data_IF_085449923797
#
_entry.id   IF_085449923797
#
_cell.length_a   1.000
_cell.length_b   1.000
_cell.length_c   1.000
_cell.angle_alpha   90.00
_cell.angle_beta   90.00
_cell.angle_gamma   90.00
#
_symmetry.space_group_name_H-M   'P 1'
#
loop_
_entity.id
_entity.type
_entity.pdbx_description
1 polymer ?
#
# COMPACT_ATOMS: atom_id res chain seq x y z
N UNK A 1 -4.17 -0.53 21.76
CA UNK A 1 -2.48 -0.75 21.66
C UNK A 1 -2.12 0.36 19.94
N UNK A 2 -1.24 0.95 20.10
CA UNK A 2 -0.73 1.55 18.60
C UNK A 2 0.93 0.76 18.98
N UNK A 3 1.03 0.42 17.27
CA UNK A 3 2.92 -0.07 17.26
C UNK A 3 3.05 0.79 16.31
N UNK A 4 4.23 1.38 16.78
CA UNK A 4 5.17 1.71 15.83
C UNK A 4 6.58 1.75 15.29
N UNK A 5 6.71 0.91 14.31
CA UNK A 5 8.22 0.75 13.34
C UNK A 5 8.61 2.04 12.79
N UNK A 6 10.30 2.28 13.15
CA UNK A 6 10.54 3.47 12.70
C UNK A 6 12.15 2.61 11.60
N UNK A 7 11.69 2.51 10.63
CA UNK A 7 13.07 2.42 9.56
C UNK A 7 13.65 3.24 8.57
N UNK A 8 14.62 3.96 8.49
CA UNK A 8 15.65 4.66 7.61
C UNK A 8 15.35 4.06 6.32
N UNK A 9 14.55 5.56 5.71
CA UNK A 9 14.67 4.99 4.13
C UNK A 9 16.13 4.70 3.30
N UNK A 10 17.11 4.93 3.59
CA UNK A 10 18.47 4.61 2.83
C UNK A 10 18.81 3.03 4.00
N UNK A 11 18.01 2.45 4.63
CA UNK A 11 18.23 1.06 5.14
C UNK A 11 16.89 0.29 4.38
N UNK A 12 16.06 0.60 3.75
CA UNK A 12 15.56 -0.39 2.66
C UNK A 12 15.56 -0.35 1.19
N UNK A 13 16.39 -1.93 1.28
CA UNK A 13 17.30 -2.05 -0.06
C UNK A 13 16.10 -2.77 -1.25
N UNK A 14 15.27 -3.13 -0.56
CA UNK A 14 14.01 -3.12 -1.69
C UNK A 14 12.73 -3.51 -0.55
N UNK A 15 11.69 -3.05 -1.70
CA UNK A 15 10.56 -3.05 -1.58
C UNK A 15 9.33 -3.47 -2.38
N UNK A 16 8.72 -4.25 -2.18
CA UNK A 16 7.98 -5.52 -3.43
C UNK A 16 6.39 -5.34 -3.07
N UNK A 17 6.02 -5.17 -4.08
CA UNK A 17 4.09 -5.81 -3.46
C UNK A 17 3.89 -7.60 -4.08
N UNK A 18 3.87 -8.16 -2.29
CA UNK A 18 3.98 -9.82 -2.65
C UNK A 18 2.37 -9.54 -3.47
N UNK A 19 2.34 -10.35 -4.20
CA UNK A 19 1.05 -10.98 -5.10
C UNK A 19 0.59 -12.34 -4.38
N UNK A 20 -0.35 -12.33 -3.49
CA UNK A 20 -0.67 -13.38 -2.69
C UNK A 20 -1.85 -14.39 -3.69
N UNK A 21 -1.38 -14.90 -4.47
CA UNK A 21 -2.39 -15.73 -5.63
C UNK A 21 -2.75 -17.01 -4.88
N UNK A 22 -1.78 -16.96 -3.98
CA UNK A 22 -2.20 -18.87 -3.20
C UNK A 22 -3.49 -18.57 -1.59
N UNK A 23 -3.38 -17.51 -1.69
CA UNK A 23 -4.47 -17.08 -0.25
C UNK A 23 -3.96 -17.62 1.08
N UNK A 24 -2.37 -17.40 1.10
CA UNK A 24 -1.41 -17.44 2.17
C UNK A 24 -1.64 -16.99 3.15
N UNK A 25 -1.75 -17.39 4.38
CA UNK A 25 -2.06 -16.64 5.68
C UNK A 25 -0.43 -16.06 5.66
N UNK A 26 -0.69 -14.47 6.02
CA UNK A 26 0.86 -13.73 6.08
C UNK A 26 1.69 -14.61 6.54
N UNK A 27 1.38 -15.46 7.84
CA UNK A 27 2.54 -16.06 8.75
C UNK A 27 3.00 -16.98 7.52
N UNK A 28 2.75 -17.90 7.14
CA UNK A 28 3.24 -19.01 6.04
C UNK A 28 4.37 -17.89 5.07
N UNK A 29 3.40 -16.53 4.79
CA UNK A 29 4.82 -15.94 3.43
C UNK A 29 5.46 -15.02 4.32
N UNK A 30 5.65 -14.80 5.35
CA UNK A 30 6.78 -14.55 6.25
C UNK A 30 7.70 -15.43 6.41
N UNK A 31 7.26 -16.64 6.92
CA UNK A 31 8.18 -17.55 6.66
C UNK A 31 8.97 -18.16 5.49
N UNK A 32 8.09 -18.08 4.26
CA UNK A 32 8.60 -18.66 3.12
C UNK A 32 9.47 -17.38 2.62
N UNK A 33 9.22 -16.39 2.70
CA UNK A 33 9.69 -14.81 1.82
C UNK A 33 10.99 -14.50 2.66
N UNK A 34 10.91 -14.62 4.16
CA UNK A 34 11.65 -14.13 5.27
C UNK A 34 11.74 -12.65 5.12
N UNK A 35 10.60 -11.69 4.85
CA UNK A 35 10.95 -10.09 4.62
C UNK A 35 11.17 -9.75 5.96
N UNK A 36 12.54 -8.01 6.03
CA UNK A 36 12.64 -7.69 7.20
C UNK A 36 11.74 -6.85 7.81
N UNK A 37 10.35 -6.79 6.78
CA UNK A 37 9.34 -6.14 7.19
C UNK A 37 8.01 -6.48 6.36
N UNK A 38 6.98 -7.01 6.98
CA UNK A 38 5.90 -7.08 5.82
C UNK A 38 4.34 -6.55 6.23
N UNK A 39 3.65 -6.07 5.85
CA UNK A 39 2.42 -5.69 5.84
C UNK A 39 0.90 -5.54 5.01
N UNK A 40 0.02 -5.68 5.39
CA UNK A 40 -1.16 -5.73 4.66
C UNK A 40 -0.98 -4.16 3.80
N UNK A 41 -1.05 -4.54 2.40
CA UNK A 41 -1.15 -3.15 1.26
C UNK A 41 -2.09 -2.65 1.64
N UNK A 42 -3.07 -3.04 0.07
CA UNK A 42 -4.58 -1.76 -0.40
C UNK A 42 -5.56 -2.75 0.30
N UNK A 43 -6.63 -2.08 0.09
CA UNK A 43 -8.15 -2.61 0.64
C UNK A 43 -8.18 -3.43 -0.49
N UNK A 44 -9.07 -4.41 0.08
CA UNK A 44 -9.64 -5.73 -0.76
C UNK A 44 -11.04 -5.88 -0.48
N UNK A 45 -11.61 -6.76 -1.53
CA UNK A 45 -13.30 -7.45 -1.78
C UNK A 45 -12.72 -8.54 -0.54
N UNK A 46 -13.06 -9.38 0.31
CA UNK A 46 -13.26 -10.40 0.90
C UNK A 46 -13.77 -11.62 -0.02
N UNK A 47 -15.14 -10.90 -0.74
CA UNK A 47 -15.94 -11.81 -1.75
C UNK A 47 -14.91 -12.75 -3.18
N UNK A 48 -14.29 -11.19 -3.95
CA UNK A 48 -13.69 -11.21 -4.96
C UNK A 48 -12.58 -11.39 -4.58
N UNK A 49 -11.41 -11.99 -3.21
CA UNK A 49 -10.26 -12.09 -3.14
C UNK A 49 -9.19 -11.23 -4.12
N UNK A 50 -9.88 -9.78 -4.40
CA UNK A 50 -9.21 -8.95 -5.36
C UNK A 50 -8.65 -7.47 -4.88
N UNK A 51 -8.23 -6.98 -5.03
CA UNK A 51 -7.59 -5.03 -4.35
C UNK A 51 -8.90 -4.34 -4.79
N UNK A 52 -9.74 -3.59 -4.40
CA UNK A 52 -10.43 -2.62 -4.66
C UNK A 52 -9.67 -1.41 -4.74
N UNK A 53 -8.58 -0.97 -4.67
CA UNK A 53 -7.74 0.13 -4.51
C UNK A 53 -6.42 0.25 -5.87
N UNK A 54 -6.17 0.88 -6.48
CA UNK A 54 -5.08 0.53 -7.44
C UNK A 54 -3.87 0.26 -7.16
N UNK A 55 -3.58 -0.83 -7.85
CA UNK A 55 -2.57 -0.99 -6.81
C UNK A 55 -1.63 -2.19 -8.39
N UNK A 56 0.11 -1.27 -8.06
CA UNK A 56 1.28 -1.86 -9.47
C UNK A 56 2.01 -2.88 -8.91
N UNK A 57 2.38 -3.83 -9.41
CA UNK A 57 3.73 -4.92 -8.86
C UNK A 57 4.31 -4.91 -10.14
N UNK A 58 6.24 -4.45 -9.98
CA UNK A 58 6.79 -4.37 -10.26
C UNK A 58 6.49 -4.49 -11.86
N UNK A 59 5.79 -3.38 -12.38
CA UNK A 59 5.52 -2.82 -13.82
C UNK A 59 4.20 -3.80 -14.37
N UNK A 60 3.57 -4.15 -13.76
CA UNK A 60 2.58 -5.07 -14.11
C UNK A 60 1.25 -4.14 -13.31
N UNK A 61 -0.03 -3.83 -13.66
CA UNK A 61 -1.11 -3.06 -13.19
C UNK A 61 -1.79 -4.50 -12.73
N UNK A 62 -1.91 -4.59 -11.18
CA UNK A 62 -2.91 -5.53 -11.09
C UNK A 62 -4.42 -5.02 -10.70
N UNK A 63 -4.46 -3.68 -10.77
CA UNK A 63 -5.98 -3.19 -10.29
C UNK A 63 -5.76 -1.76 -11.21
N UNK A 64 -6.54 -1.44 -11.85
CA UNK A 64 -6.28 -0.14 -12.04
C UNK A 64 -7.67 0.77 -11.81
N UNK A 65 -8.83 0.38 -11.35
CA UNK A 65 -10.56 0.74 -11.45
C UNK A 65 -9.72 2.06 -10.12
N UNK A 66 -9.91 3.14 -10.79
CA UNK A 66 -9.62 4.46 -9.89
C UNK A 66 -11.09 4.73 -9.49
N UNK A 67 -11.55 4.13 -7.82
CA UNK A 67 -11.90 5.60 -7.17
C UNK A 67 -11.00 7.20 -7.14
N UNK A 68 -11.34 8.13 -7.79
CA UNK A 68 -11.32 9.65 -7.73
C UNK A 68 -10.76 10.02 -6.54
N UNK A 69 -10.53 9.32 -5.56
CA UNK A 69 -10.21 9.73 -4.13
C UNK A 69 -8.75 9.18 -3.68
N UNK A 70 -8.24 7.93 -3.75
CA UNK A 70 -7.19 7.35 -3.39
C UNK A 70 -5.84 8.25 -4.02
N UNK A 71 -4.76 8.60 -2.77
CA UNK A 71 -3.55 8.46 -3.51
C UNK A 71 -2.61 7.22 -3.56
N UNK A 72 -1.65 7.31 -3.92
CA UNK A 72 -0.56 5.79 -4.29
C UNK A 72 0.64 6.51 -3.52
N UNK A 73 1.26 5.50 -2.61
CA UNK A 73 2.81 5.38 -2.44
C UNK A 73 3.08 4.79 -3.50
N UNK A 74 4.15 5.38 -4.35
CA UNK A 74 4.82 4.83 -5.69
C UNK A 74 6.19 4.99 -5.34
N UNK A 75 6.98 3.51 -5.91
CA UNK A 75 8.27 3.51 -5.77
C UNK A 75 8.83 2.67 -6.79
N UNK A 76 10.44 2.49 -6.95
CA UNK A 76 10.74 1.50 -7.57
C UNK A 76 11.67 1.13 -6.93
N UNK A 77 12.58 0.02 -7.59
CA UNK A 77 13.10 -0.77 -6.74
C UNK A 77 15.14 -0.16 -7.14
N UNK A 78 15.36 -0.08 -5.85
CA UNK A 78 16.88 0.38 -5.78
C UNK A 78 17.45 0.83 -4.41
N UNK A 79 17.96 1.23 -3.76
CA UNK A 79 18.43 1.77 -2.78
C UNK A 79 18.43 3.26 -2.64
N UNK A 80 18.12 3.68 -3.82
CA UNK A 80 18.71 5.36 -3.74
C UNK A 80 17.33 5.87 -4.09
N UNK A 81 16.27 5.05 -4.37
CA UNK A 81 14.84 5.40 -5.00
C UNK A 81 13.85 6.07 -4.23
N UNK A 82 13.55 6.98 -3.27
CA UNK A 82 12.77 7.73 -2.75
C UNK A 82 11.33 7.32 -3.09
N UNK A 83 10.20 6.97 -2.15
CA UNK A 83 9.19 6.56 -2.29
C UNK A 83 8.15 8.29 -2.97
N UNK A 84 7.56 8.29 -3.71
CA UNK A 84 6.52 9.22 -4.39
C UNK A 84 5.22 9.20 -3.86
N UNK A 85 4.45 10.28 -3.68
CA UNK A 85 3.21 10.21 -3.20
C UNK A 85 2.34 10.67 -4.52
N UNK A 86 1.58 9.77 -4.97
CA UNK A 86 1.08 9.84 -6.42
C UNK A 86 -0.13 10.66 -5.99
N UNK A 87 -0.94 11.55 -6.39
CA UNK A 87 -2.18 12.05 -6.60
C UNK A 87 -3.48 11.18 -7.05
N UNK A 88 -4.71 10.97 -6.23
CA UNK A 88 -6.03 10.41 -7.60
C UNK A 88 -5.91 11.04 -8.75
N UNK A 89 -6.02 10.00 -9.86
CA UNK A 89 -6.16 9.97 -11.06
C UNK A 89 -4.61 10.64 -11.55
N UNK A 90 -3.68 10.42 -10.90
CA UNK A 90 -2.19 10.90 -11.13
C UNK A 90 -1.96 9.34 -11.81
N UNK A 91 -0.95 9.72 -13.30
CA UNK A 91 -0.49 7.93 -13.85
C UNK A 91 0.71 8.53 -13.08
N UNK A 92 1.31 7.10 -12.92
CA UNK A 92 2.79 6.69 -12.36
C UNK A 92 3.74 6.10 -13.30
N UNK A 93 4.72 6.48 -13.24
CA UNK A 93 5.90 5.82 -13.51
C UNK A 93 6.56 4.41 -12.99
N UNK A 94 6.15 4.57 -11.68
CA UNK A 94 6.71 3.41 -11.08
C UNK A 94 6.52 2.44 -11.61
N UNK A 95 7.23 1.67 -11.12
CA UNK A 95 7.41 -0.31 -11.05
C UNK A 95 6.02 -0.62 -10.15
N UNK A 96 6.28 -0.22 -8.78
CA UNK A 96 4.93 -0.41 -7.71
C UNK A 96 4.65 0.64 -6.98
N UNK A 97 3.34 0.58 -7.40
CA UNK A 97 3.00 1.87 -6.46
C UNK A 97 1.53 0.71 -5.34
N UNK A 98 1.24 1.55 -4.43
CA UNK A 98 -0.16 0.53 -3.73
C UNK A 98 -1.15 2.21 -3.46
N UNK A 99 -2.30 1.96 -3.67
CA UNK A 99 -3.10 3.36 -3.55
C UNK A 99 -3.64 2.79 -2.04
N UNK A 100 -4.21 4.11 -1.51
CA UNK A 100 -4.98 3.60 -0.11
C UNK A 100 -5.40 5.40 0.29
N UNK A 101 -5.98 5.16 1.83
CA UNK A 101 -6.34 6.81 2.34
C UNK A 101 -5.00 7.45 2.33
N UNK A 102 -5.35 9.07 1.89
CA UNK A 102 -4.22 9.70 2.67
C UNK A 102 -4.62 10.39 4.27
N UNK A 103 -3.80 10.21 4.86
CA UNK A 103 -3.83 10.36 6.21
C UNK A 103 -3.39 11.74 6.45
N UNK A 104 -1.35 11.71 6.34
CA UNK A 104 -1.02 12.98 6.54
C UNK A 104 -0.60 13.32 5.15
N UNK A 105 -0.57 14.97 5.19
CA UNK A 105 0.16 15.15 4.39
C UNK A 105 0.88 16.62 4.32
N UNK A 106 2.44 16.79 4.31
CA UNK A 106 3.13 17.62 4.40
C UNK A 106 3.00 17.76 6.07
N UNK A 107 3.08 16.84 6.22
CA UNK A 107 2.87 17.20 8.27
C UNK A 107 1.62 17.34 8.79
N UNK A 108 0.69 17.70 8.01
CA UNK A 108 -0.53 18.19 8.45
C UNK A 108 -1.95 16.70 7.96
N UNK A 109 -2.74 17.00 9.22
CA UNK A 109 -3.79 15.38 9.22
C UNK A 109 -4.80 15.75 8.03
N UNK A 110 -5.46 14.98 7.29
CA UNK A 110 -6.41 15.16 6.76
C UNK A 110 -7.84 15.53 7.57
N UNK A 111 -7.91 16.66 7.13
CA UNK A 111 -9.44 17.17 7.52
C UNK A 111 -10.87 15.85 7.80
N UNK A 112 -10.59 15.43 6.01
CA UNK A 112 -11.73 14.97 5.68
C UNK A 112 -11.03 13.43 4.95
N UNK A 113 -11.31 12.25 5.54
CA UNK A 113 -10.85 10.81 4.74
C UNK A 113 -11.72 10.21 3.78
N UNK A 114 -11.10 10.26 2.72
CA UNK A 114 -12.04 9.50 1.60
C UNK A 114 -11.83 7.98 1.59
N UNK A 115 -13.08 7.26 2.30
CA UNK A 115 -13.51 5.78 2.09
C UNK A 115 -14.71 5.77 2.16
N UNK A 116 -15.31 4.45 1.66
CA UNK A 116 -16.61 4.35 1.95
C UNK A 116 -16.90 3.92 3.01
N UNK A 117 -18.52 3.32 3.27
CA UNK A 117 -18.90 2.90 4.31
C UNK A 117 -18.31 1.54 5.11
N UNK A 118 -18.06 0.88 3.74
CA UNK A 118 -17.13 -1.01 4.03
C UNK A 118 -15.92 -0.67 4.42
N UNK A 119 -15.10 0.43 4.09
CA UNK A 119 -13.80 0.23 4.52
C UNK A 119 -13.84 1.47 5.99
N UNK A 120 -14.47 2.20 6.43
CA UNK A 120 -14.58 3.10 7.39
C UNK A 120 -15.05 2.13 8.71
N UNK A 121 -15.51 3.17 10.04
CA UNK A 121 -15.50 3.15 11.22
C UNK A 121 -14.39 2.49 12.13
N UNK A 122 -14.73 1.82 13.17
CA UNK A 122 -13.76 1.26 13.95
C UNK A 122 -12.94 -0.35 13.73
N UNK A 123 -11.70 0.04 13.59
CA UNK A 123 -11.36 -1.15 12.71
C UNK A 123 -9.86 -0.94 12.68
N UNK A 124 -9.31 -2.35 13.06
CA UNK A 124 -7.70 -2.32 12.88
C UNK A 124 -7.34 -2.00 11.54
N UNK A 125 -5.89 -0.69 11.69
CA UNK A 125 -5.74 -0.46 10.22
C UNK A 125 -4.00 -0.06 10.41
N UNK A 126 -3.24 -0.57 9.27
CA UNK A 126 -1.95 0.07 9.08
C UNK A 126 -1.98 1.01 7.93
N UNK A 127 -0.90 2.04 8.86
CA UNK A 127 -0.47 3.22 7.91
C UNK A 127 1.14 2.98 7.88
N UNK A 128 1.01 3.69 6.87
CA UNK A 128 2.80 3.71 6.00
C UNK A 128 3.31 5.52 6.26
#
# INVERSE_FOLDING_TARGET
MVHIERTPLKKILRAVVYRNTKKLPLSEIVEREKPDLAMTGVFYSPAKWAPVCPVKADGTVLFADQQDSYWALGWDVGADVLPILVPPGGESDCRNYVANCLLVRAGRPQQKLYYNDDVGGRRGRVAV
#
